data_IF_362442464605
#
_entry.id   IF_362442464605
#
_cell.length_a   1.000
_cell.length_b   1.000
_cell.length_c   1.000
_cell.angle_alpha   90.00
_cell.angle_beta   90.00
_cell.angle_gamma   90.00
#
_symmetry.space_group_name_H-M   'P 1'
#
loop_
_entity.id
_entity.type
_entity.pdbx_description
1 polymer ?
#
# COMPACT_ATOMS: atom_id res chain seq x y z
N UNK A 1 1.76 15.46 8.50
CA UNK A 1 1.88 14.92 7.53
C UNK A 1 0.45 14.12 6.83
N UNK A 2 0.31 14.22 5.70
CA UNK A 2 -1.09 14.05 5.24
C UNK A 2 -0.51 12.81 4.16
N UNK A 3 -1.87 12.11 3.55
CA UNK A 3 -1.96 11.25 3.21
C UNK A 3 -3.31 11.17 2.36
N UNK A 4 -3.32 11.76 0.55
CA UNK A 4 -3.98 11.61 -0.44
C UNK A 4 -3.89 10.53 -1.12
N UNK A 5 -5.20 10.11 -1.29
CA UNK A 5 -5.46 9.08 -2.16
C UNK A 5 -6.14 9.69 -3.25
N UNK A 6 -6.23 10.00 -4.46
CA UNK A 6 -7.11 10.03 -5.98
C UNK A 6 -7.28 8.72 -6.48
N UNK A 7 -8.92 9.50 -7.01
CA UNK A 7 -9.55 8.45 -7.66
C UNK A 7 -10.41 9.11 -8.33
N UNK A 8 -11.26 8.42 -9.26
CA UNK A 8 -12.31 8.97 -10.62
C UNK A 8 -13.06 10.02 -9.95
N UNK A 9 -13.74 9.65 -8.85
CA UNK A 9 -14.66 10.53 -8.31
C UNK A 9 -14.27 11.37 -7.53
N UNK A 10 -12.81 12.17 -7.19
CA UNK A 10 -11.93 12.43 -5.99
C UNK A 10 -10.98 12.49 -5.30
N UNK A 11 -10.71 12.78 -4.21
CA UNK A 11 -9.79 12.72 -3.42
C UNK A 11 -10.22 12.13 -2.14
N UNK A 12 -9.35 11.47 -1.47
CA UNK A 12 -9.85 10.98 0.14
C UNK A 12 -8.36 11.45 0.75
N UNK A 13 -8.46 12.45 1.90
CA UNK A 13 -7.46 13.03 2.45
C UNK A 13 -7.48 12.34 4.42
N UNK A 14 -6.47 11.76 4.29
CA UNK A 14 -6.09 11.22 5.88
C UNK A 14 -4.43 11.42 6.48
N UNK A 15 -4.45 10.37 7.51
CA UNK A 15 -3.29 10.34 8.44
C UNK A 15 -2.86 8.92 8.05
N UNK A 16 -1.99 8.58 7.57
CA UNK A 16 -1.07 6.60 7.40
C UNK A 16 -0.62 6.81 9.33
N UNK A 17 -0.85 5.56 9.49
CA UNK A 17 -0.50 4.89 10.57
C UNK A 17 0.42 4.12 10.59
N UNK A 18 0.17 3.34 9.61
CA UNK A 18 1.47 2.29 9.57
C UNK A 18 1.46 1.94 7.87
N UNK A 19 2.56 1.41 7.59
CA UNK A 19 2.60 1.07 6.17
C UNK A 19 3.81 0.09 6.36
N UNK A 20 3.61 -1.23 5.71
CA UNK A 20 4.12 -2.88 5.30
C UNK A 20 4.18 -2.79 4.01
N UNK A 21 4.90 -2.98 2.85
CA UNK A 21 4.95 -3.36 1.92
C UNK A 21 6.56 -4.21 1.09
N UNK A 22 5.88 -5.42 0.68
CA UNK A 22 6.55 -6.21 0.20
C UNK A 22 6.59 -6.24 -1.22
N UNK A 23 8.03 -6.58 -1.90
CA UNK A 23 8.07 -7.15 -3.34
C UNK A 23 8.96 -8.33 -3.35
N UNK A 24 8.61 -8.92 -4.42
CA UNK A 24 9.25 -10.30 -4.83
C UNK A 24 10.43 -10.31 -5.77
N UNK A 25 11.95 -10.68 -4.89
CA UNK A 25 12.68 -10.65 -5.50
C UNK A 25 13.17 -11.76 -6.49
N UNK A 26 13.04 -11.01 -7.76
CA UNK A 26 13.65 -11.89 -9.13
C UNK A 26 14.96 -12.42 -9.21
N UNK A 27 16.01 -11.73 -8.29
CA UNK A 27 17.07 -12.02 -8.64
C UNK A 27 17.37 -13.76 -8.88
N UNK A 28 18.49 -14.37 -9.20
CA UNK A 28 18.72 -16.08 -9.39
C UNK A 28 20.23 -16.35 -9.27
N UNK A 29 20.19 -16.76 -7.88
CA UNK A 29 22.04 -16.79 -7.42
C UNK A 29 22.28 -18.53 -8.06
N UNK A 30 23.11 -18.60 -8.68
CA UNK A 30 23.71 -20.11 -9.17
C UNK A 30 24.78 -20.59 -8.32
N UNK A 31 24.89 -21.55 -7.86
CA UNK A 31 26.57 -21.78 -6.82
C UNK A 31 26.90 -22.69 -8.03
N UNK A 32 28.04 -22.56 -8.55
CA UNK A 32 29.29 -22.96 -9.01
C UNK A 32 29.89 -23.57 -8.67
N UNK A 33 30.21 -25.45 -8.71
CA UNK A 33 30.55 -26.48 -7.99
C UNK A 33 32.45 -26.15 -8.41
N UNK A 34 33.00 -25.83 -6.93
CA UNK A 34 34.62 -25.91 -7.36
C UNK A 34 34.84 -24.09 -7.21
N UNK A 35 33.83 -22.99 -7.21
CA UNK A 35 34.43 -22.06 -6.77
C UNK A 35 33.55 -21.14 -5.85
N UNK A 36 34.16 -20.01 -5.58
CA UNK A 36 33.65 -19.68 -3.99
C UNK A 36 32.68 -18.19 -4.51
N UNK A 37 32.78 -17.86 -5.71
CA UNK A 37 31.84 -16.96 -6.12
C UNK A 37 30.66 -17.86 -6.67
N UNK A 38 29.48 -17.03 -6.89
CA UNK A 38 28.38 -17.95 -7.38
C UNK A 38 28.09 -17.12 -8.61
N UNK A 39 27.56 -17.38 -9.76
CA UNK A 39 26.67 -16.61 -10.92
C UNK A 39 25.56 -15.93 -10.60
N UNK A 40 25.20 -14.42 -11.17
CA UNK A 40 24.21 -13.79 -10.20
C UNK A 40 23.48 -13.40 -11.49
N UNK A 41 22.37 -13.66 -11.96
CA UNK A 41 21.68 -13.13 -12.84
C UNK A 41 20.65 -12.39 -12.32
N UNK A 42 20.39 -11.04 -12.44
CA UNK A 42 19.55 -10.10 -12.27
C UNK A 42 18.38 -9.71 -12.98
N UNK A 43 17.65 -9.80 -12.49
CA UNK A 43 16.06 -9.50 -12.95
C UNK A 43 15.54 -8.05 -11.69
N UNK A 44 14.53 -7.73 -12.35
CA UNK A 44 13.63 -6.65 -11.83
C UNK A 44 12.93 -7.36 -11.04
N UNK A 45 12.78 -6.61 -9.72
CA UNK A 45 12.28 -6.70 -8.71
C UNK A 45 10.29 -7.02 -8.92
N UNK A 46 9.32 -7.44 -8.79
CA UNK A 46 8.30 -7.17 -8.82
C UNK A 46 7.28 -5.91 -8.20
N UNK A 47 6.39 -5.84 -8.74
CA UNK A 47 5.69 -4.85 -7.63
C UNK A 47 5.27 -4.78 -6.61
N UNK A 48 5.28 -3.71 -6.07
CA UNK A 48 5.05 -3.93 -4.12
C UNK A 48 3.66 -4.23 -4.16
N UNK A 49 3.33 -5.18 -2.89
CA UNK A 49 2.43 -5.43 -2.26
C UNK A 49 2.34 -5.35 -0.78
N UNK A 50 1.45 -5.57 0.07
CA UNK A 50 1.22 -5.43 1.39
C UNK A 50 -0.10 -4.46 1.88
N UNK A 51 -0.24 -3.92 2.92
CA UNK A 51 -0.95 -3.46 3.54
C UNK A 51 -0.61 -1.92 4.27
N UNK A 52 -1.61 -0.94 4.51
CA UNK A 52 -1.14 -0.01 4.78
C UNK A 52 -2.56 0.59 6.08
N UNK A 53 -1.75 1.57 7.13
CA UNK A 53 -3.59 2.05 7.71
C UNK A 53 -3.23 3.36 7.80
N UNK A 54 -4.34 3.67 7.27
CA UNK A 54 -5.16 4.98 7.62
C UNK A 54 -6.09 5.51 8.81
N UNK A 55 -5.25 6.54 8.94
CA UNK A 55 -6.66 7.37 10.45
C UNK A 55 -7.18 8.98 9.78
N UNK A 56 -8.03 8.29 10.39
CA UNK A 56 -9.68 9.70 9.95
C UNK A 56 -9.81 10.55 11.07
N UNK A 57 -10.09 12.10 10.48
CA UNK A 57 -10.37 12.43 12.40
C UNK A 57 -12.17 12.81 12.12
N UNK A 58 -13.23 11.96 11.51
CA UNK A 58 -14.01 11.75 11.92
C UNK A 58 -14.93 10.32 11.14
N UNK A 59 -15.90 9.96 11.55
CA UNK A 59 -16.42 8.60 11.45
C UNK A 59 -17.06 8.49 9.57
N UNK A 60 -17.15 9.63 9.56
CA UNK A 60 -18.30 10.19 8.12
C UNK A 60 -17.37 10.27 7.08
N UNK A 61 -15.93 10.49 7.42
CA UNK A 61 -14.85 10.56 6.54
C UNK A 61 -14.02 9.13 6.34
N UNK A 62 -14.16 7.96 6.76
CA UNK A 62 -13.57 6.78 7.20
C UNK A 62 -14.46 5.89 6.54
N UNK A 63 -16.18 6.19 6.42
CA UNK A 63 -17.29 5.63 5.78
C UNK A 63 -16.74 5.79 4.80
N UNK A 64 -16.47 7.05 4.04
CA UNK A 64 -16.81 7.63 3.01
C UNK A 64 -15.55 7.17 2.08
N UNK A 65 -14.39 6.61 2.80
CA UNK A 65 -13.49 5.78 2.30
C UNK A 65 -13.19 4.94 1.85
N UNK A 66 -14.15 4.40 2.86
CA UNK A 66 -14.18 2.58 2.58
C UNK A 66 -15.00 2.38 1.57
N UNK A 67 -15.91 2.80 1.00
CA UNK A 67 -16.60 2.60 -0.13
C UNK A 67 -15.64 3.21 -1.34
N UNK A 68 -15.33 4.26 -1.39
CA UNK A 68 -14.57 4.27 -2.31
C UNK A 68 -13.18 2.85 -2.30
N UNK A 69 -12.64 2.86 -1.62
CA UNK A 69 -11.93 1.85 -1.48
C UNK A 69 -12.26 0.29 -1.81
N UNK A 70 -13.68 0.00 -1.07
CA UNK A 70 -14.44 -1.09 -1.69
C UNK A 70 -14.32 -1.17 -3.21
N UNK A 71 -14.49 0.02 -4.39
CA UNK A 71 -15.01 0.14 -5.07
C UNK A 71 -13.81 -0.39 -6.23
N UNK A 72 -13.54 -1.47 -7.32
CA UNK A 72 -12.75 -1.89 -7.97
C UNK A 72 -12.45 -0.50 -8.84
N UNK A 73 -11.00 0.13 -8.88
CA UNK A 73 -10.30 1.02 -9.68
C UNK A 73 -9.51 1.26 -9.08
N UNK A 74 -8.64 1.29 -10.24
CA UNK A 74 -6.94 2.47 -10.14
C UNK A 74 -7.30 3.42 -8.62
N UNK A 75 -6.13 3.31 -8.08
CA UNK A 75 -5.97 4.43 -6.87
C UNK A 75 -4.50 4.72 -7.40
N UNK A 76 -4.55 6.50 -6.82
CA UNK A 76 -3.00 6.83 -6.76
C UNK A 76 -3.03 7.23 -5.52
N UNK A 77 -2.10 6.66 -4.65
CA UNK A 77 -1.71 7.33 -3.43
C UNK A 77 -0.84 8.34 -3.54
N UNK A 78 -0.44 9.50 -2.88
CA UNK A 78 0.03 10.16 -2.20
C UNK A 78 0.52 10.52 -0.60
N UNK A 79 1.64 10.76 -0.19
CA UNK A 79 2.19 11.70 1.21
C UNK A 79 2.84 13.08 0.96
N UNK A 80 2.34 13.61 2.07
CA UNK A 80 3.26 14.63 2.02
C UNK A 80 4.37 14.68 3.17
N UNK A 81 4.76 13.65 4.10
CA UNK A 81 5.80 13.52 4.56
C UNK A 81 6.84 12.44 4.46
N UNK A 82 6.01 11.54 3.82
CA UNK A 82 7.15 10.00 2.85
C UNK A 82 6.88 10.03 1.48
N UNK A 83 7.92 10.37 0.98
CA UNK A 83 7.23 10.66 -0.66
C UNK A 83 7.21 9.04 -1.45
N UNK A 84 8.32 8.30 -0.86
CA UNK A 84 8.26 6.88 -1.26
C UNK A 84 7.13 5.88 -1.00
N UNK A 85 6.07 6.30 -0.36
CA UNK A 85 5.02 5.09 -0.44
C UNK A 85 4.25 5.87 -1.49
N UNK A 86 4.71 7.04 -2.43
CA UNK A 86 3.65 7.21 -3.76
C UNK A 86 3.75 6.26 -5.09
N UNK A 87 2.38 5.83 -5.25
CA UNK A 87 2.07 5.17 -6.14
C UNK A 87 1.14 4.76 -6.60
N UNK A 88 0.76 4.06 -7.83
CA UNK A 88 -0.34 3.76 -8.29
C UNK A 88 -0.51 2.30 -7.45
N UNK A 89 -2.21 1.94 -7.15
CA UNK A 89 -2.29 0.65 -6.63
C UNK A 89 -4.01 0.47 -6.97
N UNK A 90 -3.83 -0.78 -6.84
CA UNK A 90 -5.67 -1.36 -6.55
C UNK A 90 -5.85 -1.75 -5.20
N UNK A 91 -7.12 -2.05 -4.36
CA UNK A 91 -7.02 -2.53 -3.37
C UNK A 91 -7.63 -4.03 -3.39
N UNK A 92 -6.73 -5.38 -3.05
CA UNK A 92 -5.96 -6.52 -3.82
C UNK A 92 -5.82 -7.22 -2.51
N UNK A 93 -5.59 -8.67 -2.50
CA UNK A 93 -4.47 -9.50 -1.92
C UNK A 93 -4.91 -9.23 -0.22
N UNK A 94 -6.13 -9.49 0.40
CA UNK A 94 -6.70 -9.75 1.41
C UNK A 94 -7.94 -8.44 1.99
N UNK A 95 -8.49 -8.63 3.01
CA UNK A 95 -9.22 -8.12 3.66
C UNK A 95 -9.44 -6.27 3.78
N UNK A 96 -10.56 -5.41 3.05
CA UNK A 96 -10.55 -4.19 3.99
C UNK A 96 -10.75 -4.35 5.00
N UNK A 97 -10.41 -3.13 6.35
CA UNK A 97 -11.24 -3.99 7.58
C UNK A 97 -10.90 -2.23 7.96
N UNK A 98 -12.36 -2.28 8.91
CA UNK A 98 -12.77 -0.76 9.54
C UNK A 98 -12.89 -1.00 10.96
N UNK A 99 -12.19 -0.31 11.69
CA UNK A 99 -11.90 -0.43 13.74
C UNK A 99 -11.91 1.40 13.92
N UNK A 100 -12.51 1.03 14.80
CA UNK A 100 -12.92 2.20 16.12
C UNK A 100 -11.90 2.35 17.39
N UNK A 101 -11.02 3.13 17.32
CA UNK A 101 -10.23 2.69 19.00
C UNK A 101 -10.81 3.23 20.32
N UNK A 102 -10.76 2.70 21.51
CA UNK A 102 -11.07 3.06 22.70
C UNK A 102 -11.51 4.92 22.50
N UNK A 103 -9.79 5.48 22.17
CA UNK A 103 -9.38 6.65 21.98
C UNK A 103 -10.58 7.37 20.78
N UNK A 104 -11.98 6.53 20.14
CA UNK A 104 -12.37 7.63 19.33
C UNK A 104 -11.66 7.65 17.91
N UNK A 105 -10.73 7.50 17.72
CA UNK A 105 -9.71 7.23 16.48
C UNK A 105 -10.39 6.34 15.08
N UNK A 106 -11.10 6.39 14.28
CA UNK A 106 -10.92 5.80 13.34
C UNK A 106 -10.04 5.11 11.83
N UNK A 107 -9.98 3.58 11.94
CA UNK A 107 -8.89 3.45 11.36
C UNK A 107 -9.32 2.74 10.30
N UNK A 108 -8.83 2.30 9.19
CA UNK A 108 -8.97 2.09 7.70
C UNK A 108 -7.82 1.11 7.43
N UNK A 109 -7.83 -0.21 7.39
CA UNK A 109 -6.34 -1.31 7.05
C UNK A 109 -6.53 -1.44 5.69
N UNK A 110 -5.92 -1.41 4.25
CA UNK A 110 -6.35 -1.11 3.18
C UNK A 110 -5.20 -2.12 2.98
N UNK A 111 -5.71 -3.70 2.08
CA UNK A 111 -4.77 -4.08 1.50
C UNK A 111 -4.78 -3.42 0.12
N UNK A 112 -3.62 -3.78 -0.37
CA UNK A 112 -2.97 -3.47 -1.63
C UNK A 112 -2.09 -4.25 -3.17
N UNK A 113 -2.29 -4.21 -3.99
CA UNK A 113 -1.02 -4.16 -5.04
C UNK A 113 -0.97 -2.93 -5.85
N UNK A 114 0.87 -2.77 -5.96
CA UNK A 114 1.16 -1.60 -6.78
C UNK A 114 1.04 -2.40 -7.77
N UNK A 115 0.15 -0.85 -9.20
CA UNK A 115 0.00 -1.08 -10.62
C UNK A 115 0.84 -0.39 -11.36
N UNK A 116 1.29 -0.42 -13.14
CA UNK A 116 2.01 0.21 -13.70
C UNK A 116 1.30 0.32 -15.13
#
# INVERSE_FOLDING_TARGET
>A
MSTTITHAGGTISASMAAWDASAETRSIVHPILGRSDPDITLRPTGLRRGEFTLVFATGAAAAAAWTVLSEPQPLTLSNSGVIEVAMQFVVAGGDLSHALSSAGVWSLRVPFQEIA
#
